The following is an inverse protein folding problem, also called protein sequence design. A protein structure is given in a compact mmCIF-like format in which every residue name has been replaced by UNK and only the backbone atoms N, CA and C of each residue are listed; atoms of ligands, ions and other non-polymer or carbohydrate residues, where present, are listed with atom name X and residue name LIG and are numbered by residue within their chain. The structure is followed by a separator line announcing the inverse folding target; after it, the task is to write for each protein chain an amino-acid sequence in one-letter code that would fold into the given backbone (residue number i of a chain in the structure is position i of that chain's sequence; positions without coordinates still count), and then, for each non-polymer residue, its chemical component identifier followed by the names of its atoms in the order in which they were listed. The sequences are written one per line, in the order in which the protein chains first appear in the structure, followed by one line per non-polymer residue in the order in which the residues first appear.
data_IF_570413036054
#
_entry.id   IF_570413036054
#
_cell.length_a   1.000
_cell.length_b   1.000
_cell.length_c   1.000
_cell.angle_alpha   90.00
_cell.angle_beta   90.00
_cell.angle_gamma   90.00
#
_symmetry.space_group_name_H-M   'P 1'
#
loop_
_entity.id
_entity.type
_entity.pdbx_description
1 polymer ?
#
# COMPACT_ATOMS: atom_id res chain seq x y z
N UNK A 1 -17.78 42.35 10.19
CA UNK A 1 -17.33 41.05 9.93
C UNK A 1 -18.27 40.10 10.50
N UNK A 2 -18.83 39.76 9.92
CA UNK A 2 -19.78 38.36 10.51
C UNK A 2 -18.79 37.35 10.61
N UNK A 3 -18.93 36.81 11.76
CA UNK A 3 -18.81 35.35 12.56
C UNK A 3 -18.73 34.22 10.83
N UNK A 4 -17.44 33.15 10.52
CA UNK A 4 -17.56 32.42 9.55
C UNK A 4 -19.15 31.38 10.45
N UNK A 5 -20.03 30.75 9.27
CA UNK A 5 -21.05 29.80 9.92
C UNK A 5 -20.09 28.21 9.75
N UNK A 6 -20.07 27.92 10.99
CA UNK A 6 -20.14 26.61 11.54
C UNK A 6 -20.96 25.30 11.22
N UNK A 7 -20.12 24.96 9.92
CA UNK A 7 -21.04 23.66 9.23
C UNK A 7 -20.13 22.12 9.83
N UNK A 8 -21.02 21.08 10.21
CA UNK A 8 -20.78 19.95 10.34
C UNK A 8 -20.11 19.42 8.86
N UNK A 9 -19.01 18.90 9.02
CA UNK A 9 -18.19 17.99 7.46
C UNK A 9 -19.14 16.75 7.60
N UNK A 10 -19.02 16.07 6.05
CA UNK A 10 -19.98 14.98 5.33
C UNK A 10 -18.73 14.11 5.70
N UNK A 11 -18.97 13.03 6.38
CA UNK A 11 -18.31 11.87 6.53
C UNK A 11 -17.16 11.30 5.64
N UNK A 12 -17.12 11.79 4.19
CA UNK A 12 -16.18 11.26 3.56
C UNK A 12 -15.14 12.60 3.64
N UNK A 13 -15.52 13.80 3.70
CA UNK A 13 -14.83 14.68 3.82
C UNK A 13 -13.67 14.57 5.16
N UNK A 14 -14.43 14.39 6.19
CA UNK A 14 -13.83 14.02 7.51
C UNK A 14 -12.64 12.37 7.18
N UNK A 15 -13.34 11.52 6.85
CA UNK A 15 -12.49 10.49 6.32
C UNK A 15 -11.09 10.75 5.27
N UNK A 16 -11.33 11.74 4.32
CA UNK A 16 -10.16 11.77 3.17
C UNK A 16 -9.35 13.10 4.42
N UNK A 17 -9.53 13.97 4.65
CA UNK A 17 -8.44 14.84 6.23
C UNK A 17 -7.86 13.46 6.77
N UNK A 18 -8.61 12.71 7.67
CA UNK A 18 -8.06 11.72 8.46
C UNK A 18 -6.72 10.85 7.66
N UNK A 19 -7.19 10.40 6.47
CA UNK A 19 -6.30 9.31 6.06
C UNK A 19 -5.09 10.50 5.24
N UNK A 20 -5.76 11.60 4.75
CA UNK A 20 -4.38 12.58 4.18
C UNK A 20 -3.15 12.78 5.57
N UNK A 21 -3.79 12.66 6.78
CA UNK A 21 -2.85 12.91 8.09
C UNK A 21 -2.18 11.84 8.09
N UNK A 22 -2.51 10.06 8.00
CA UNK A 22 -2.00 8.97 7.93
C UNK A 22 -0.76 8.73 6.94
N UNK A 23 -1.60 8.89 5.51
CA UNK A 23 -0.66 8.84 4.27
C UNK A 23 -0.04 10.12 4.03
N UNK A 24 1.37 10.41 4.23
CA UNK A 24 1.93 12.07 4.35
C UNK A 24 2.66 12.02 2.93
N UNK A 25 2.96 10.69 2.07
CA UNK A 25 3.68 11.19 0.76
C UNK A 25 3.75 9.43 0.17
N UNK A 26 4.61 9.58 -0.85
CA UNK A 26 4.56 8.07 -1.70
C UNK A 26 5.41 6.88 -1.13
N UNK A 27 6.57 7.79 -0.36
CA UNK A 27 7.41 6.51 0.25
C UNK A 27 6.75 6.26 1.69
N UNK A 28 5.60 6.51 2.57
CA UNK A 28 4.71 6.15 3.00
C UNK A 28 3.87 5.16 2.88
N UNK A 29 3.12 5.09 1.64
CA UNK A 29 2.72 4.30 0.80
C UNK A 29 3.37 3.11 0.62
N UNK A 30 4.66 3.11 0.09
CA UNK A 30 5.69 2.17 -0.78
C UNK A 30 6.06 1.52 0.95
N UNK A 31 5.75 1.74 2.36
CA UNK A 31 6.62 1.34 3.36
C UNK A 31 5.21 0.60 3.56
N UNK A 32 3.91 0.67 4.10
CA UNK A 32 2.79 0.24 4.13
C UNK A 32 2.99 -1.25 3.43
N UNK A 33 3.19 -1.04 1.98
CA UNK A 33 2.75 -2.18 1.06
C UNK A 33 3.89 -3.41 1.45
N UNK A 34 5.22 -2.57 1.11
CA UNK A 34 6.17 -3.39 1.33
C UNK A 34 5.77 -4.05 2.91
N UNK A 35 5.58 -3.66 3.81
CA UNK A 35 5.23 -4.18 5.29
C UNK A 35 3.68 -5.23 5.28
N UNK A 36 3.39 -4.84 4.15
CA UNK A 36 2.04 -6.21 4.20
C UNK A 36 2.70 -7.19 3.27
N UNK A 37 3.30 -7.07 2.09
CA UNK A 37 4.09 -8.13 1.16
C UNK A 37 5.01 -9.01 2.42
N UNK A 38 5.42 -8.83 3.40
CA UNK A 38 6.42 -9.34 3.93
C UNK A 38 5.64 -10.35 5.09
N UNK A 39 4.60 -9.32 5.36
CA UNK A 39 4.10 -10.08 6.77
C UNK A 39 3.02 -11.50 6.23
N UNK A 40 3.03 -11.56 4.83
CA UNK A 40 2.04 -12.43 3.91
C UNK A 40 3.57 -13.21 3.31
N UNK A 41 4.61 -13.44 3.88
CA UNK A 41 5.58 -13.91 3.91
C UNK A 41 6.23 -14.36 2.07
N UNK A 42 6.13 -12.93 1.44
CA UNK A 42 6.81 -12.84 0.30
C UNK A 42 7.75 -13.29 0.46
N UNK A 43 9.03 -13.90 -0.67
CA UNK A 43 9.97 -14.40 -0.77
C UNK A 43 10.48 -13.33 -2.26
N UNK A 44 9.39 -12.78 -2.91
CA UNK A 44 10.20 -11.49 -4.08
C UNK A 44 8.95 -10.40 -4.02
N UNK A 45 9.31 -9.22 -3.60
CA UNK A 45 9.03 -8.18 -3.68
C UNK A 45 9.53 -7.08 -4.79
N UNK A 46 8.62 -6.63 -5.45
CA UNK A 46 9.04 -6.05 -6.97
C UNK A 46 8.00 -4.22 -6.50
N UNK A 47 8.46 -3.51 -6.44
CA UNK A 47 8.43 -2.53 -6.32
C UNK A 47 8.41 -1.14 -7.88
N UNK A 48 7.24 -0.23 -8.07
CA UNK A 48 7.68 0.11 -9.42
C UNK A 48 6.46 1.22 -9.17
N UNK A 49 7.17 2.66 -9.20
CA UNK A 49 7.00 4.16 -9.10
C UNK A 49 7.04 4.94 -10.34
N UNK A 50 5.97 5.92 -10.82
CA UNK A 50 6.18 7.24 -11.66
C UNK A 50 5.91 8.10 -10.92
N UNK A 51 6.61 9.00 -11.41
CA UNK A 51 6.94 10.24 -11.30
C UNK A 51 7.08 10.68 -9.57
N UNK A 52 8.10 9.92 -8.78
CA UNK A 52 8.54 9.88 -7.69
C UNK A 52 7.19 9.08 -6.79
N UNK A 53 6.33 8.65 -7.33
CA UNK A 53 5.35 7.70 -6.99
C UNK A 53 3.71 8.79 -6.59
N UNK A 54 4.02 10.20 -7.57
CA UNK A 54 3.07 11.01 -7.45
C UNK A 54 1.73 10.37 -8.39
N UNK A 55 2.24 9.94 -9.46
CA UNK A 55 1.61 9.09 -10.35
C UNK A 55 0.93 8.05 -10.21
N UNK A 56 1.87 7.19 -10.16
CA UNK A 56 1.80 5.98 -9.58
C UNK A 56 2.74 5.04 -9.00
N UNK A 57 2.13 4.15 -7.96
CA UNK A 57 2.83 3.23 -6.92
C UNK A 57 1.98 1.78 -7.26
N UNK A 58 3.54 0.71 -7.60
CA UNK A 58 2.97 -0.37 -7.96
C UNK A 58 3.67 -1.19 -6.37
N UNK A 59 3.23 -2.08 -5.80
CA UNK A 59 3.96 -3.03 -5.20
C UNK A 59 2.81 -4.70 -5.64
N UNK A 60 4.37 -5.56 -6.11
CA UNK A 60 3.49 -6.48 -6.10
C UNK A 60 4.67 -7.62 -5.61
N UNK A 61 3.59 -9.07 -4.83
CA UNK A 61 4.50 -10.14 -4.26
C UNK A 61 3.89 -11.29 -4.32
N UNK A 62 5.02 -11.75 -4.01
CA UNK A 62 4.68 -13.98 -4.02
C UNK A 62 4.05 -14.42 -2.98
N UNK A 63 3.14 -13.77 -1.84
CA UNK A 63 3.23 -14.05 -0.90
C UNK A 63 1.76 -15.24 -0.63
N UNK A 64 1.04 -15.30 0.58
CA UNK A 64 0.06 -15.56 0.33
C UNK A 64 -1.28 -15.38 -0.28
N UNK A 65 -1.27 -14.13 -0.90
CA UNK A 65 -2.29 -13.83 -1.28
C UNK A 65 -3.82 -13.47 -0.28
N UNK A 66 -5.13 -12.94 -0.96
CA UNK A 66 -6.03 -12.83 -0.13
C UNK A 66 -7.04 -13.23 -0.83
N UNK A 67 -7.96 -14.19 -0.37
CA UNK A 67 -9.11 -15.17 -1.44
C UNK A 67 -10.19 -13.83 -1.48
N UNK A 68 -10.71 -14.22 -2.52
CA UNK A 68 -11.51 -13.37 -3.41
C UNK A 68 -12.74 -12.74 -2.75
N UNK A 69 -13.26 -14.15 -1.31
CA UNK A 69 -14.48 -13.42 -0.02
C UNK A 69 -13.64 -12.46 0.57
N UNK A 70 -12.29 -12.36 0.89
CA UNK A 70 -11.70 -11.23 1.79
C UNK A 70 -11.30 -10.48 1.37
N UNK A 71 -11.33 -10.09 -0.38
CA UNK A 71 -10.94 -8.98 -0.85
C UNK A 71 -11.68 -7.40 -0.57
N UNK A 72 -12.79 -7.28 -0.11
CA UNK A 72 -13.69 -6.28 0.37
C UNK A 72 -13.39 -5.86 1.88
N UNK A 73 -13.12 -6.99 2.86
CA UNK A 73 -13.10 -6.58 3.90
C UNK A 73 -11.37 -6.09 4.07
N UNK A 74 -10.51 -6.64 2.84
CA UNK A 74 -9.15 -6.04 2.90
C UNK A 74 -8.92 -4.56 2.60
N UNK A 75 -9.93 -3.72 2.29
CA UNK A 75 -10.01 -2.85 2.03
C UNK A 75 -10.98 -1.63 2.51
N UNK A 76 -11.85 -2.40 3.56
CA UNK A 76 -12.42 -1.63 4.41
C UNK A 76 -12.18 -1.32 6.04
N UNK A 77 -12.72 -0.29 6.48
CA UNK A 77 -12.18 0.49 7.47
C UNK A 77 -12.20 -0.65 8.74
N UNK A 78 -11.02 -0.42 9.82
CA UNK A 78 -10.77 -1.85 11.10
C UNK A 78 -10.31 -2.76 10.60
N UNK A 79 -10.24 -3.07 9.40
CA UNK A 79 -10.04 -4.88 8.87
C UNK A 79 -8.97 -5.24 8.76
N UNK A 80 -8.24 -6.11 9.93
CA UNK A 80 -7.03 -6.91 10.10
C UNK A 80 -7.64 -8.45 10.20
N UNK A 81 -6.46 -9.12 9.88
CA UNK A 81 -6.47 -10.51 9.92
C UNK A 81 -4.93 -10.74 11.33
N UNK A 82 -4.28 -9.36 11.62
CA UNK A 82 -3.11 -9.67 12.25
C UNK A 82 -3.64 -9.23 14.21
N UNK A 83 -4.61 -8.91 14.38
CA UNK A 83 -5.01 -8.59 15.79
C UNK A 83 -6.63 -9.21 15.70
N UNK A 84 -6.74 -10.21 16.39
CA UNK A 84 -8.19 -11.03 17.10
C UNK A 84 -8.48 -10.34 18.33
N UNK A 85 -7.86 -9.52 19.31
CA UNK A 85 -8.09 -9.28 20.73
C UNK A 85 -7.07 -8.20 20.91
N UNK A 86 -7.85 -7.68 22.11
CA UNK A 86 -6.87 -6.23 22.67
C UNK A 86 -5.24 -7.33 23.74
N UNK A 87 -6.02 -8.75 23.83
CA UNK A 87 -4.25 -8.82 24.53
C UNK A 87 -3.26 -9.22 23.36
N UNK A 88 -3.77 -9.50 22.30
CA UNK A 88 -2.96 -9.97 21.22
C UNK A 88 -1.23 -8.43 21.47
N UNK A 89 -2.12 -7.43 21.32
CA UNK A 89 -1.34 -6.08 21.70
C UNK A 89 -0.31 -6.21 22.40
N UNK A 90 -0.61 -6.31 23.90
CA UNK A 90 0.32 -6.90 24.90
C UNK A 90 1.44 -8.58 24.94
N UNK A 91 1.14 -9.03 24.06
CA UNK A 91 2.05 -10.18 23.44
C UNK A 91 3.29 -10.23 22.55
N UNK A 92 2.60 -8.47 22.06
CA UNK A 92 4.07 -8.66 21.06
C UNK A 92 3.50 -8.82 19.80
N UNK A 93 3.13 -8.08 18.58
CA UNK A 93 2.51 -8.39 17.36
C UNK A 93 3.59 -9.29 16.75
N UNK A 94 3.50 -10.18 16.07
CA UNK A 94 4.71 -10.56 15.21
C UNK A 94 4.98 -10.04 13.88
N UNK A 95 4.08 -9.08 13.49
CA UNK A 95 3.63 -8.31 12.21
C UNK A 95 4.60 -7.12 12.20
N UNK A 96 4.83 -6.83 11.04
CA UNK A 96 5.42 -5.08 11.14
C UNK A 96 4.28 -4.26 10.49
N UNK A 97 2.73 -4.69 10.25
CA UNK A 97 1.76 -3.58 10.24
C UNK A 97 0.60 -4.29 11.56
N UNK A 98 0.16 -3.51 12.24
CA UNK A 98 -0.84 -3.92 13.27
C UNK A 98 -2.45 -3.60 13.25
N UNK A 99 -2.42 -1.97 12.56
CA UNK A 99 -3.43 -1.32 12.35
C UNK A 99 -4.71 -1.88 11.39
N UNK A 100 -4.28 -2.48 10.36
CA UNK A 100 -5.08 -3.08 9.06
C UNK A 100 -6.01 -1.78 8.55
N UNK A 101 -5.42 -0.71 8.41
CA UNK A 101 -6.05 0.50 7.84
C UNK A 101 -4.88 0.78 6.65
N UNK A 102 -4.02 0.47 6.32
CA UNK A 102 -3.35 0.81 5.36
C UNK A 102 -4.02 0.94 3.46
N UNK A 103 -4.45 0.07 3.60
CA UNK A 103 -5.10 -0.26 2.18
C UNK A 103 -6.40 0.83 1.94
N UNK A 104 -7.26 0.85 3.43
CA UNK A 104 -8.52 1.73 3.30
C UNK A 104 -8.09 3.01 3.55
N UNK A 105 -7.20 3.55 3.99
CA UNK A 105 -6.46 4.74 4.30
C UNK A 105 -5.73 5.13 2.74
N UNK A 106 -5.08 4.55 2.23
CA UNK A 106 -4.33 4.88 0.68
C UNK A 106 -5.90 4.89 -0.11
N UNK A 107 -6.40 4.07 -0.11
CA UNK A 107 -7.72 4.62 -0.70
C UNK A 107 -8.56 5.19 -0.87
N UNK A 108 -8.47 5.52 0.38
CA UNK A 108 -9.24 6.80 0.48
C UNK A 108 -8.75 8.45 -0.15
N UNK A 109 -7.51 8.14 -0.49
CA UNK A 109 -7.05 9.43 -1.21
C UNK A 109 -6.07 9.10 -2.22
N UNK A 110 -6.62 8.11 -2.72
CA UNK A 110 -6.26 7.78 -4.38
C UNK A 110 -7.15 6.59 -5.45
N UNK A 111 -6.81 6.32 -6.20
CA UNK A 111 -7.63 5.43 -6.86
C UNK A 111 -6.52 3.96 -6.64
N UNK A 112 -7.14 3.16 -6.12
CA UNK A 112 -6.55 1.72 -6.01
C UNK A 112 -6.88 0.71 -6.21
N UNK A 113 -6.09 -0.48 -6.85
CA UNK A 113 -6.72 -1.43 -7.25
C UNK A 113 -5.87 -2.40 -6.54
N UNK A 114 -6.30 -3.30 -5.78
CA UNK A 114 -6.04 -4.84 -5.46
C UNK A 114 -6.00 -6.17 -6.38
N UNK A 115 -5.06 -6.35 -6.64
CA UNK A 115 -5.27 -8.02 -7.23
C UNK A 115 -4.29 -9.01 -6.60
N UNK A 116 -5.27 -10.23 -6.17
CA UNK A 116 -4.70 -11.20 -5.10
C UNK A 116 -5.34 -12.75 -5.71
N UNK A 117 -4.26 -13.67 -5.63
CA UNK A 117 -4.74 -14.94 -6.14
C UNK A 117 -3.82 -15.52 -5.13
N UNK A 118 -4.33 -16.27 -3.74
CA UNK A 118 -3.32 -17.60 -3.23
C UNK A 118 -3.27 -18.76 -4.12
N UNK A 119 -2.16 -19.35 -3.92
CA UNK A 119 -1.51 -20.31 -4.20
C UNK A 119 -2.21 -21.55 -4.80
N UNK A 120 -3.69 -22.46 -3.98
CA UNK A 120 -4.55 -22.96 -4.43
C UNK A 120 -5.77 -22.29 -5.06
N UNK A 121 -5.87 -21.13 -5.30
CA UNK A 121 -6.87 -20.41 -6.49
C UNK A 121 -6.57 -20.61 -7.34
N UNK A 122 -8.13 -21.17 -8.08
CA UNK A 122 -7.79 -21.79 -9.85
C UNK A 122 -7.69 -20.52 -10.72
N UNK A 123 -8.41 -19.45 -10.05
CA UNK A 123 -8.37 -17.70 -10.62
C UNK A 123 -8.14 -16.55 -9.43
N UNK A 124 -7.62 -15.35 -9.94
CA UNK A 124 -7.67 -14.36 -8.87
C UNK A 124 -8.74 -13.49 -9.35
N UNK A 125 -8.43 -12.47 -8.34
CA UNK A 125 -9.47 -11.69 -8.14
C UNK A 125 -9.51 -10.57 -8.05
N UNK A 126 -9.92 -9.02 -8.07
CA UNK A 126 -9.78 -7.65 -8.10
C UNK A 126 -10.76 -6.61 -7.63
N UNK A 127 -10.58 -6.21 -6.91
CA UNK A 127 -10.79 -4.88 -6.04
C UNK A 127 -10.46 -3.51 -6.57
N UNK A 128 -11.29 -2.67 -6.64
CA UNK A 128 -11.11 -1.55 -6.96
C UNK A 128 -11.60 -0.29 -5.57
N UNK A 129 -10.92 0.95 -5.51
CA UNK A 129 -11.17 1.59 -4.53
C UNK A 129 -11.12 3.23 -5.00
N UNK A 130 -12.11 4.04 -5.13
CA UNK A 130 -11.87 5.41 -5.79
C UNK A 130 -12.06 6.05 -5.09
N UNK A 131 -11.31 6.74 -4.41
CA UNK A 131 -11.54 7.71 -3.45
C UNK A 131 -12.08 7.77 -2.14
N UNK A 132 -11.89 6.71 -1.56
CA UNK A 132 -12.91 5.91 -0.48
C UNK A 132 -14.33 5.10 -1.13
N UNK A 133 -14.68 5.36 -2.08
CA UNK A 133 -15.90 4.36 -3.04
C UNK A 133 -15.42 2.99 -3.72
N UNK A 134 -16.04 2.35 -2.75
CA UNK A 134 -15.22 0.72 -2.89
C UNK A 134 -16.36 -0.33 -3.98
N UNK A 135 -15.34 -0.55 -5.15
CA UNK A 135 -16.41 -0.85 -5.91
C UNK A 135 -16.48 -2.25 -5.51
N UNK A 136 -17.35 -3.47 -6.65
CA UNK A 136 -17.40 -4.59 -6.44
C UNK A 136 -16.25 -5.52 -6.70
N UNK A 137 -16.05 -6.96 -6.47
CA UNK A 137 -15.01 -7.74 -6.20
C UNK A 137 -15.12 -8.59 -7.85
N UNK A 138 -14.44 -8.66 -8.74
CA UNK A 138 -14.37 -8.81 -9.83
C UNK A 138 -13.24 -10.51 -10.20
N UNK A 139 -13.50 -11.42 -10.90
CA UNK A 139 -12.35 -12.23 -11.32
C UNK A 139 -11.48 -11.49 -12.13
N UNK A 140 -9.86 -11.91 -11.82
CA UNK A 140 -8.90 -11.18 -12.13
C UNK A 140 -7.59 -12.11 -12.88
N UNK A 141 -7.41 -11.71 -14.18
CA UNK A 141 -6.28 -12.90 -14.45
C UNK A 141 -5.08 -12.28 -13.40
N UNK A 142 -4.59 -12.98 -12.88
CA UNK A 142 -3.00 -12.84 -11.83
C UNK A 142 -1.96 -13.47 -11.36
N UNK A 143 -1.12 -13.71 -11.29
CA UNK A 143 -0.21 -14.42 -10.78
C UNK A 143 -0.37 -14.35 -9.26
N UNK A 144 0.15 -16.31 -8.71
CA UNK A 144 -0.06 -15.51 -7.23
C UNK A 144 0.59 -14.92 -6.37
N UNK A 145 0.27 -14.33 -5.29
CA UNK A 145 0.46 -13.10 -4.41
C UNK A 145 -0.71 -12.40 -4.34
N UNK A 146 -0.04 -10.86 -4.25
CA UNK A 146 -0.58 -9.62 -4.23
C UNK A 146 0.07 -8.86 -5.23
N UNK A 147 -1.28 -7.35 -6.00
CA UNK A 147 -0.29 -6.77 -6.50
C UNK A 147 -1.50 -5.43 -6.29
N UNK A 148 -0.64 -4.64 -5.30
CA UNK A 148 -1.25 -3.55 -5.41
C UNK A 148 -1.06 -2.36 -6.20
N UNK A 149 -1.71 -1.37 -6.69
CA UNK A 149 -1.54 -0.31 -7.81
C UNK A 149 -2.18 0.84 -7.16
N UNK A 150 -1.79 2.36 -7.02
CA UNK A 150 -1.93 3.28 -6.37
C UNK A 150 -1.63 4.17 -6.84
N UNK A 151 -2.83 5.03 -8.27
CA UNK A 151 -2.92 5.65 -8.67
C UNK A 151 -3.19 7.29 -8.46
N UNK A 152 -2.82 8.18 -8.85
CA UNK A 152 -2.94 9.45 -8.65
C UNK A 152 -2.97 9.97 -7.04
N UNK A 153 -2.33 9.63 -6.35
CA UNK A 153 -2.09 10.00 -5.33
C UNK A 153 -3.00 11.38 -4.62
N UNK A 154 -3.27 11.69 -3.97
CA UNK A 154 -3.96 13.38 -3.17
C UNK A 154 -4.66 13.56 -4.37
N UNK A 155 -5.12 12.80 -5.02
CA UNK A 155 -5.89 13.50 -6.38
C UNK A 155 -7.84 14.32 -6.15
N UNK A 156 -8.05 13.76 -4.77
CA UNK A 156 -9.14 14.29 -3.95
C UNK A 156 -8.47 15.40 -2.93
N UNK A 157 -7.81 15.63 -2.75
CA UNK A 157 -6.90 16.11 -1.94
C UNK A 157 -6.02 17.34 -1.91
N UNK A 158 -6.06 18.29 -2.60
CA UNK A 158 -5.20 19.23 -3.35
C UNK A 158 -4.51 19.78 -1.97
N UNK A 159 -4.54 20.26 -1.03
CA UNK A 159 -3.77 20.87 0.01
C UNK A 159 -2.65 19.83 0.39
N UNK A 160 -3.16 18.47 0.50
CA UNK A 160 -2.31 17.38 0.62
C UNK A 160 -0.99 17.59 -0.46
N UNK A 161 -1.86 17.10 -1.75
CA UNK A 161 -1.10 17.44 -3.26
C UNK A 161 0.02 18.35 -3.01
N UNK A 162 -0.01 19.35 -2.69
CA UNK A 162 0.57 20.65 -2.87
C UNK A 162 2.13 20.53 -1.95
N UNK A 163 1.74 19.70 -0.76
CA UNK A 163 2.95 19.33 0.16
C UNK A 163 3.37 18.29 -0.62
N UNK A 164 3.75 17.95 -1.22
CA UNK A 164 4.98 16.96 -2.32
C UNK A 164 5.83 17.49 -2.70
N UNK A 165 6.63 17.35 -2.80
CA UNK A 165 7.91 17.46 -3.58
C UNK A 165 8.32 17.34 -4.83
N UNK A 166 9.54 18.29 -5.45
CA UNK A 166 9.94 17.20 -6.53
C UNK A 166 9.78 15.74 -6.92
N UNK A 167 9.60 15.44 -8.27
CA UNK A 167 9.98 13.96 -8.83
C UNK A 167 11.26 13.20 -7.67
N UNK A 168 12.43 14.01 -8.01
CA UNK A 168 13.52 13.05 -7.35
C UNK A 168 13.61 13.03 -6.05
N UNK A 169 13.17 14.21 -5.12
CA UNK A 169 13.28 14.30 -3.97
C UNK A 169 12.27 13.23 -2.95
N UNK A 170 10.66 13.44 -4.10
CA UNK A 170 9.91 11.90 -3.72
C UNK A 170 10.37 10.61 -4.23
N UNK A 171 10.88 10.61 -5.02
CA UNK A 171 12.18 9.02 -5.61
C UNK A 171 13.01 8.89 -4.62
N UNK A 172 13.62 9.56 -4.11
CA UNK A 172 14.61 9.18 -3.24
C UNK A 172 14.40 9.19 -1.74
N UNK A 173 13.16 9.43 -1.11
CA UNK A 173 12.38 8.54 -0.11
C UNK A 173 12.43 7.64 -0.90
N UNK A 174 11.56 6.96 -1.54
CA UNK A 174 11.03 6.19 -1.98
C UNK A 174 12.15 5.02 -2.12
N UNK A 175 13.47 5.44 -2.61
CA UNK A 175 14.37 4.46 -2.47
C UNK A 175 15.11 4.42 -1.61
N UNK A 176 15.19 5.60 -0.08
CA UNK A 176 15.78 5.16 0.99
C UNK A 176 14.76 3.88 1.56
N UNK A 177 13.36 4.02 1.70
CA UNK A 177 12.77 3.16 2.45
C UNK A 177 13.02 1.54 1.51
N UNK A 178 12.89 1.29 0.20
CA UNK A 178 12.99 0.03 -0.27
C UNK A 178 14.43 -0.38 -0.07
N UNK A 179 15.41 0.47 -0.11
CA UNK A 179 16.52 -0.03 0.25
C UNK A 179 16.54 -0.52 1.33
N UNK A 180 15.91 -0.09 2.59
CA UNK A 180 16.42 0.16 4.31
C UNK A 180 15.42 -1.34 4.48
N UNK A 181 14.58 -2.04 3.72
CA UNK A 181 13.99 -3.14 3.53
C UNK A 181 14.43 -3.85 3.08
N UNK A 182 15.28 -3.82 1.82
CA UNK A 182 16.05 -5.14 1.02
C UNK A 182 17.20 -5.07 1.62
N UNK A 183 17.94 -4.53 2.88
CA UNK A 183 19.17 -4.82 3.58
C UNK A 183 18.62 -5.48 4.94
N UNK A 184 17.15 -4.97 5.21
CA UNK A 184 16.86 -5.78 6.37
C UNK A 184 16.36 -7.39 6.54
N UNK A 185 15.91 -7.45 5.01
CA UNK A 185 15.62 -8.62 4.65
C UNK A 185 16.20 -9.52 3.73
N UNK A 186 17.61 -9.81 3.73
CA UNK A 186 18.23 -10.43 2.93
C UNK A 186 17.51 -11.69 2.43
N UNK A 187 17.20 -12.28 2.53
CA UNK A 187 15.94 -13.78 2.26
C UNK A 187 15.01 -13.31 0.95
N UNK A 188 14.83 -12.37 0.96
CA UNK A 188 13.70 -11.44 0.13
C UNK A 188 14.31 -11.05 -0.88
N UNK A 189 13.67 -11.16 -2.19
CA UNK A 189 14.20 -11.09 -3.20
C UNK A 189 13.48 -9.29 -3.54
N UNK A 190 14.26 -8.34 -3.41
CA UNK A 190 13.24 -6.94 -3.45
C UNK A 190 14.20 -5.94 -5.31
N UNK A 191 13.07 -5.66 -5.84
CA UNK A 191 13.31 -4.62 -6.91
C UNK A 191 12.42 -3.65 -6.88
N UNK A 192 13.22 -2.42 -7.37
CA UNK A 192 13.11 -0.81 -7.14
C UNK A 192 12.98 -0.38 -9.35
N UNK A 193 11.97 -0.21 -9.08
CA UNK A 193 11.70 0.23 -10.68
C UNK A 193 11.18 2.22 -10.49
N UNK A 194 11.79 3.12 -11.86
CA UNK A 194 11.27 4.30 -11.79
C UNK A 194 10.97 4.52 -12.95
N UNK A 195 9.77 5.41 -13.28
CA UNK A 195 9.95 5.64 -14.83
C UNK A 195 10.19 4.41 -15.37
N UNK A 196 9.79 3.61 -15.54
CA UNK A 196 9.65 1.98 -16.44
C UNK A 196 11.66 1.31 -16.57
N UNK A 197 12.37 2.34 -15.35
CA UNK A 197 14.17 1.57 -15.60
C UNK A 197 14.14 1.47 -14.35
N UNK A 198 14.73 -0.08 -14.53
CA UNK A 198 15.00 -0.68 -13.45
C UNK A 198 16.54 0.07 -12.36
N UNK A 199 16.46 0.93 -11.26
CA UNK A 199 16.89 1.34 -9.86
C UNK A 199 18.57 0.12 -9.12
N UNK A 200 16.91 -0.92 -9.10
CA UNK A 200 17.99 -1.75 -8.20
C UNK A 200 17.21 -3.23 -8.57
N UNK A 201 18.38 -4.21 -8.10
CA UNK A 201 17.25 -5.67 -7.65
C UNK A 201 18.37 -6.31 -6.85
N UNK A 202 17.78 -7.35 -5.66
CA UNK A 202 18.42 -8.18 -4.97
C UNK A 202 18.07 -9.41 -5.43
N UNK A 203 19.08 -10.55 -5.09
CA UNK A 203 18.34 -11.66 -4.90
C UNK A 203 17.73 -12.31 -3.99
N UNK A 204 17.61 -12.05 -2.48
CA UNK A 204 17.26 -12.79 -2.01
C UNK A 204 17.62 -14.18 -1.53
N UNK A 205 19.04 -14.31 -1.38
CA UNK A 205 19.65 -15.25 -1.36
C UNK A 205 20.19 -15.73 0.22
N UNK A 206 20.00 -13.93 1.05
CA UNK A 206 20.59 -14.40 1.99
C UNK A 206 22.07 -13.63 2.14
N UNK A 207 22.78 -13.12 1.10
CA UNK A 207 23.87 -12.82 1.18
C UNK A 207 23.69 -11.02 0.26
N UNK A 208 24.21 -10.23 1.55
CA UNK A 208 23.90 -8.70 0.77
C UNK A 208 25.28 -8.55 0.85
N UNK A 209 26.40 -9.11 0.15
CA UNK A 209 27.31 -8.60 -1.04
C UNK A 209 27.54 -9.28 -1.86
N UNK A 210 25.97 -9.98 -2.64
CA UNK A 210 26.34 -10.47 -4.25
C UNK A 210 25.54 -9.32 -4.83
#
# INVERSE_FOLDING_TARGET
MEPPDIERLDERTVQRIAAGEVVERPASVVKELIENSLDAGASRVAVSVEAGGAEGVRVRDDGVGIPESQLEAAVAEHATSKIGDIEDLDRGVGTLGFRGEALYTVGAVSRLTVRSRPPDAAAGAEIRVDGGDVGEVRPAGCPTGTTVEVDDLFYNTPARKKFLKQTATEFDRVNTVVTGYALANPGVAVSLEHDGRETFATEGNGDLRS
#
